data_IF_028633322496
#
_entry.id   IF_028633322496
#
_cell.length_a   1.000
_cell.length_b   1.000
_cell.length_c   1.000
_cell.angle_alpha   90.00
_cell.angle_beta   90.00
_cell.angle_gamma   90.00
#
_symmetry.space_group_name_H-M   'P 1'
#
loop_
_entity.id
_entity.type
_entity.pdbx_description
1 polymer ?
#
# COMPACT_ATOMS: atom_id res chain seq x y z
N UNK A 1 -3.25 26.42 33.00
CA UNK A 1 -1.69 26.56 31.79
C UNK A 1 -1.39 25.28 32.03
N UNK A 2 -1.41 24.32 30.56
CA UNK A 2 -1.27 22.83 30.80
C UNK A 2 -2.21 22.25 29.22
N UNK A 3 -1.49 22.13 28.75
CA UNK A 3 -1.72 21.39 27.26
C UNK A 3 -1.27 21.67 25.59
N UNK A 4 -0.35 22.57 26.10
CA UNK A 4 0.88 22.49 24.96
C UNK A 4 1.41 21.08 24.53
N UNK A 5 2.03 20.56 25.25
CA UNK A 5 3.07 19.28 24.70
C UNK A 5 2.21 18.61 23.77
N UNK A 6 0.86 18.37 23.53
CA UNK A 6 0.31 17.80 22.80
C UNK A 6 0.27 18.18 21.33
N UNK A 7 0.23 19.51 21.63
CA UNK A 7 -0.06 20.47 19.88
C UNK A 7 1.28 20.47 18.86
N UNK A 8 2.18 20.09 19.06
CA UNK A 8 3.71 21.21 18.59
C UNK A 8 4.22 19.97 18.01
N UNK A 9 3.34 19.11 16.99
CA UNK A 9 3.57 18.22 15.84
C UNK A 9 3.62 19.11 14.77
N UNK A 10 4.34 20.27 14.60
CA UNK A 10 4.39 20.56 13.14
C UNK A 10 5.02 20.40 11.89
N UNK A 11 6.34 19.26 13.21
CA UNK A 11 7.47 19.01 11.41
C UNK A 11 7.22 17.17 11.26
N UNK A 12 6.38 16.57 11.34
CA UNK A 12 6.52 15.15 11.20
C UNK A 12 5.17 14.48 10.43
N UNK A 13 4.26 15.31 10.23
CA UNK A 13 3.11 15.17 9.35
C UNK A 13 2.99 15.53 7.93
N UNK A 14 3.27 14.54 7.20
CA UNK A 14 3.42 15.04 5.91
C UNK A 14 3.19 16.42 4.82
N UNK A 15 5.02 16.71 4.53
CA UNK A 15 5.17 17.89 3.65
C UNK A 15 4.17 18.16 2.00
N UNK A 16 3.37 19.20 2.36
CA UNK A 16 2.46 19.30 1.45
C UNK A 16 3.12 19.39 0.48
N UNK A 17 4.43 20.15 -0.36
CA UNK A 17 4.84 20.80 -1.66
C UNK A 17 5.85 19.96 -2.18
N UNK A 18 6.07 19.32 -3.27
CA UNK A 18 7.03 19.82 -4.38
C UNK A 18 6.71 18.90 -5.69
N UNK A 19 7.06 19.60 -7.12
CA UNK A 19 7.37 19.03 -8.05
C UNK A 19 6.09 18.69 -9.14
N UNK A 20 5.52 19.80 -9.56
CA UNK A 20 5.35 20.09 -11.27
C UNK A 20 6.56 19.21 -11.95
N UNK A 21 6.37 18.20 -13.03
CA UNK A 21 7.21 18.61 -13.85
C UNK A 21 6.52 17.52 -15.18
N UNK A 22 6.52 18.52 -16.18
CA UNK A 22 5.84 17.39 -17.59
C UNK A 22 7.03 16.46 -18.32
N UNK A 23 6.39 15.21 -18.72
CA UNK A 23 6.91 14.46 -19.34
C UNK A 23 6.38 14.30 -21.19
N UNK A 24 7.66 14.24 -21.94
CA UNK A 24 7.77 14.79 -23.02
C UNK A 24 7.73 12.58 -23.97
N UNK A 25 7.35 12.44 -24.19
CA UNK A 25 6.95 11.29 -25.03
C UNK A 25 8.34 10.78 -26.05
N UNK A 26 9.25 10.01 -26.09
CA UNK A 26 10.20 9.74 -27.19
C UNK A 26 10.08 7.94 -27.30
N UNK A 27 9.16 8.04 -28.89
CA UNK A 27 9.10 6.70 -29.39
C UNK A 27 10.55 5.52 -29.36
N UNK A 28 10.51 4.46 -29.70
CA UNK A 28 11.36 3.90 -30.17
C UNK A 28 11.70 3.42 -31.73
N UNK A 29 12.43 3.32 -32.06
CA UNK A 29 13.06 2.89 -33.28
C UNK A 29 13.19 0.99 -33.69
N UNK A 30 12.69 0.76 -34.55
CA UNK A 30 12.53 -0.28 -35.03
C UNK A 30 13.47 -1.04 -35.26
N UNK A 31 13.92 -2.59 -34.93
CA UNK A 31 14.74 -3.57 -35.21
C UNK A 31 14.80 -3.92 -36.79
N UNK A 32 15.83 -4.47 -37.24
CA UNK A 32 15.50 -5.52 -38.23
C UNK A 32 16.97 -5.18 -39.26
N UNK A 33 17.89 -6.39 -39.43
CA UNK A 33 17.51 -7.74 -40.08
C UNK A 33 19.09 -8.24 -39.94
N UNK A 34 19.07 -10.26 -39.78
CA UNK A 34 20.51 -10.74 -39.69
C UNK A 34 20.61 -11.52 -41.20
N UNK A 35 21.64 -11.18 -41.99
CA UNK A 35 21.61 -12.22 -43.52
C UNK A 35 22.03 -13.21 -43.20
N UNK A 36 21.86 -14.40 -43.90
CA UNK A 36 22.26 -15.74 -43.39
C UNK A 36 23.37 -15.88 -45.07
N UNK A 37 24.12 -16.26 -44.76
CA UNK A 37 25.12 -16.79 -45.21
C UNK A 37 25.68 -17.91 -45.10
N UNK A 38 25.29 -19.24 -46.06
CA UNK A 38 25.48 -20.44 -46.51
C UNK A 38 26.89 -20.79 -46.58
N UNK A 39 27.42 -21.72 -46.29
CA UNK A 39 28.63 -22.81 -46.36
C UNK A 39 28.58 -24.36 -46.85
N UNK A 40 28.40 -24.47 -48.16
CA UNK A 40 28.28 -26.12 -48.34
C UNK A 40 29.45 -26.35 -47.85
N UNK A 41 29.79 -27.79 -47.21
CA UNK A 41 30.94 -28.64 -46.73
C UNK A 41 30.85 -29.99 -47.43
N UNK A 42 31.70 -30.45 -48.42
CA UNK A 42 32.31 -31.11 -49.23
C UNK A 42 32.15 -32.68 -48.33
N UNK A 43 31.35 -33.72 -49.15
CA UNK A 43 31.61 -35.26 -48.55
C UNK A 43 32.52 -36.27 -48.39
N UNK A 44 33.16 -36.13 -47.32
CA UNK A 44 34.23 -37.27 -47.45
C UNK A 44 34.18 -38.82 -47.92
N UNK A 45 35.23 -39.15 -48.62
CA UNK A 45 35.36 -40.50 -49.09
C UNK A 45 35.69 -41.40 -48.07
N UNK A 46 34.71 -42.88 -48.01
CA UNK A 46 34.58 -44.07 -47.09
C UNK A 46 35.90 -45.17 -47.43
N UNK A 47 37.13 -45.49 -46.99
CA UNK A 47 37.69 -46.27 -47.12
C UNK A 47 37.12 -47.62 -46.65
N UNK A 48 37.15 -48.88 -47.22
CA UNK A 48 37.11 -50.02 -46.57
C UNK A 48 37.64 -50.78 -45.59
N UNK A 49 36.87 -51.28 -44.54
CA UNK A 49 37.70 -52.06 -43.62
C UNK A 49 37.90 -53.77 -43.80
N UNK A 50 38.94 -53.86 -43.42
CA UNK A 50 39.01 -55.44 -43.68
C UNK A 50 39.18 -56.08 -42.23
N UNK A 51 38.66 -57.05 -41.93
CA UNK A 51 38.45 -57.92 -40.37
C UNK A 51 39.50 -58.30 -39.97
N UNK A 52 40.07 -57.57 -38.34
CA UNK A 52 41.06 -58.52 -37.37
C UNK A 52 40.28 -58.47 -36.28
N UNK A 53 41.15 -60.15 -35.70
CA UNK A 53 40.58 -61.07 -35.01
C UNK A 53 40.00 -60.85 -33.41
N UNK A 54 38.87 -60.70 -33.15
CA UNK A 54 38.83 -61.00 -31.35
C UNK A 54 40.22 -61.57 -30.90
N UNK A 55 40.28 -60.32 -29.70
CA UNK A 55 41.19 -60.95 -28.64
C UNK A 55 40.58 -59.82 -27.90
N UNK A 56 39.91 -59.93 -26.64
CA UNK A 56 39.79 -59.13 -25.35
C UNK A 56 39.57 -57.70 -25.53
N UNK A 57 39.02 -56.75 -24.99
CA UNK A 57 38.48 -55.83 -24.13
C UNK A 57 39.97 -54.90 -23.71
N UNK A 58 40.75 -54.35 -24.32
CA UNK A 58 41.85 -53.78 -24.16
C UNK A 58 41.68 -52.53 -22.90
N UNK A 59 40.85 -52.55 -21.82
CA UNK A 59 40.62 -51.16 -20.79
C UNK A 59 42.11 -50.46 -20.63
N UNK A 60 42.18 -49.33 -21.33
CA UNK A 60 43.01 -48.40 -21.02
C UNK A 60 42.87 -47.77 -19.99
N UNK A 61 43.97 -48.46 -19.05
CA UNK A 61 43.92 -47.92 -17.38
C UNK A 61 45.21 -46.89 -17.25
N UNK A 62 45.32 -46.01 -18.62
CA UNK A 62 46.35 -45.00 -18.52
C UNK A 62 45.58 -43.76 -17.81
N UNK A 63 46.14 -43.14 -17.08
CA UNK A 63 45.34 -41.83 -16.54
C UNK A 63 45.91 -40.42 -17.91
N UNK A 64 45.09 -39.87 -17.88
CA UNK A 64 45.16 -38.97 -19.00
C UNK A 64 46.47 -37.86 -18.58
N UNK A 65 47.36 -38.29 -19.44
CA UNK A 65 48.66 -37.85 -19.90
C UNK A 65 48.46 -35.87 -19.79
N UNK A 66 48.65 -35.37 -19.00
CA UNK A 66 48.86 -33.72 -18.83
C UNK A 66 49.44 -33.31 -20.17
N UNK A 67 48.60 -33.29 -21.44
CA UNK A 67 48.95 -32.60 -22.84
C UNK A 67 49.82 -31.53 -22.48
N UNK A 68 51.01 -31.16 -22.42
CA UNK A 68 51.32 -29.63 -22.07
C UNK A 68 52.26 -28.94 -23.17
N UNK A 69 51.35 -29.16 -23.99
CA UNK A 69 52.27 -28.65 -25.59
C UNK A 69 51.61 -27.18 -25.55
N UNK A 70 52.41 -26.26 -26.30
CA UNK A 70 51.89 -24.95 -26.62
C UNK A 70 50.69 -24.64 -27.24
N UNK A 71 50.59 -25.68 -27.99
CA UNK A 71 49.13 -25.58 -28.74
C UNK A 71 48.01 -25.49 -28.06
N UNK A 72 47.95 -26.91 -27.40
CA UNK A 72 46.75 -27.32 -26.59
C UNK A 72 46.73 -25.87 -25.14
N UNK A 73 47.89 -25.84 -24.66
CA UNK A 73 47.44 -24.55 -23.40
C UNK A 73 47.00 -23.25 -24.23
N UNK A 74 47.56 -23.11 -25.17
CA UNK A 74 46.82 -22.18 -26.25
C UNK A 74 45.15 -22.44 -26.51
N UNK A 75 45.22 -23.38 -27.24
CA UNK A 75 43.34 -23.55 -26.97
C UNK A 75 42.64 -23.47 -25.63
N UNK A 76 43.14 -24.01 -24.25
CA UNK A 76 42.57 -23.61 -23.32
C UNK A 76 42.64 -22.21 -23.11
N UNK A 77 43.91 -21.61 -22.89
CA UNK A 77 43.77 -19.98 -23.14
C UNK A 77 42.41 -19.48 -23.75
N UNK A 78 42.37 -20.22 -24.88
CA UNK A 78 40.96 -19.61 -25.83
C UNK A 78 39.75 -19.81 -25.24
N UNK A 79 39.90 -21.09 -24.79
CA UNK A 79 38.26 -21.68 -24.14
C UNK A 79 38.20 -21.03 -22.85
N UNK A 80 39.48 -20.95 -22.22
CA UNK A 80 38.94 -20.25 -20.67
C UNK A 80 38.15 -18.29 -21.34
N UNK A 81 39.21 -18.07 -22.26
CA UNK A 81 38.50 -16.67 -23.18
C UNK A 81 37.40 -16.79 -23.32
N UNK A 82 36.67 -17.55 -23.92
CA UNK A 82 35.25 -17.91 -24.31
C UNK A 82 34.45 -18.02 -23.26
N UNK A 83 34.77 -19.04 -22.50
CA UNK A 83 34.19 -19.00 -21.26
C UNK A 83 33.86 -17.76 -20.35
N UNK A 84 34.74 -17.64 -20.56
CA UNK A 84 34.94 -16.19 -19.30
C UNK A 84 33.84 -14.70 -20.58
N UNK A 85 33.63 -15.39 -21.85
CA UNK A 85 32.82 -13.98 -22.61
C UNK A 85 31.37 -14.86 -22.31
N UNK A 86 31.33 -15.98 -22.15
CA UNK A 86 29.64 -16.73 -22.16
C UNK A 86 29.06 -16.52 -21.03
N UNK A 87 30.13 -16.08 -19.69
CA UNK A 87 29.29 -15.77 -18.46
C UNK A 87 28.93 -14.37 -18.62
N UNK A 88 27.16 -14.25 -18.99
CA UNK A 88 26.51 -13.15 -18.68
C UNK A 88 27.55 -12.02 -17.52
N UNK A 89 27.73 -10.67 -18.33
CA UNK A 89 28.22 -9.98 -17.39
C UNK A 89 26.88 -9.80 -16.12
N UNK A 90 26.93 -10.34 -15.04
CA UNK A 90 25.98 -9.76 -13.92
C UNK A 90 26.63 -8.60 -13.81
N UNK A 91 26.87 -7.67 -14.33
CA UNK A 91 27.41 -6.25 -13.93
C UNK A 91 26.02 -5.44 -13.97
N UNK A 92 25.00 -5.46 -12.81
CA UNK A 92 24.34 -4.68 -12.96
C UNK A 92 24.58 -3.30 -11.59
N UNK A 93 24.78 -2.25 -12.76
CA UNK A 93 25.57 -1.30 -11.33
C UNK A 93 24.83 -0.58 -10.87
N UNK A 94 23.78 -0.47 -11.10
CA UNK A 94 22.16 0.62 -10.85
C UNK A 94 21.30 -0.38 -10.80
N UNK A 95 20.27 -0.35 -9.29
CA UNK A 95 18.87 -0.47 -9.04
C UNK A 95 18.42 -0.23 -10.11
N UNK A 96 18.32 0.29 -10.74
CA UNK A 96 17.21 1.01 -11.94
C UNK A 96 17.71 0.20 -13.35
N UNK A 97 18.84 -1.08 -13.13
CA UNK A 97 18.78 -1.46 -14.30
C UNK A 97 18.27 -2.93 -14.46
N UNK A 98 17.90 -3.30 -13.06
CA UNK A 98 16.74 -4.21 -13.04
C UNK A 98 15.62 -4.57 -13.70
N UNK A 99 15.86 -5.78 -14.07
CA UNK A 99 14.19 -5.94 -14.85
C UNK A 99 13.16 -5.19 -14.09
N UNK A 100 11.57 -4.81 -14.47
CA UNK A 100 10.21 -3.67 -14.31
C UNK A 100 10.31 -4.93 -13.19
N UNK A 101 9.74 -6.44 -13.78
CA UNK A 101 9.13 -6.97 -12.61
C UNK A 101 10.13 -7.40 -10.78
N UNK A 102 10.91 -7.22 -11.40
CA UNK A 102 11.84 -7.27 -10.32
C UNK A 102 12.14 -6.11 -9.22
N UNK A 103 11.90 -4.93 -10.03
CA UNK A 103 11.77 -3.64 -9.40
C UNK A 103 10.19 -3.63 -8.60
N UNK A 104 9.48 -3.69 -9.13
CA UNK A 104 7.92 -3.98 -8.72
C UNK A 104 8.15 -4.80 -7.67
N UNK A 105 8.83 -6.10 -7.68
CA UNK A 105 8.49 -6.84 -6.69
C UNK A 105 9.34 -6.27 -5.35
N UNK A 106 10.49 -5.73 -5.30
CA UNK A 106 11.44 -5.16 -4.31
C UNK A 106 10.47 -4.34 -3.86
N UNK A 107 10.24 -2.70 -4.41
CA UNK A 107 9.48 -2.01 -4.21
C UNK A 107 7.93 -1.93 -3.47
N UNK A 108 7.15 -3.27 -3.34
CA UNK A 108 6.27 -3.87 -3.29
C UNK A 108 6.15 -4.33 -1.69
N UNK A 109 7.57 -5.05 -1.43
CA UNK A 109 7.58 -5.52 -0.27
C UNK A 109 8.30 -4.06 1.16
N UNK A 110 8.38 -2.80 0.48
CA UNK A 110 8.91 -1.58 1.27
C UNK A 110 7.42 -1.46 1.92
N UNK A 111 8.04 -0.08 2.85
CA UNK A 111 6.92 0.38 3.62
C UNK A 111 6.50 1.63 2.66
N UNK A 112 5.01 1.92 2.89
CA UNK A 112 4.91 3.17 2.51
C UNK A 112 5.70 4.82 2.66
N UNK A 113 5.69 4.54 3.93
CA UNK A 113 7.10 5.39 4.30
C UNK A 113 8.31 5.44 3.76
N UNK A 114 9.11 4.23 3.24
CA UNK A 114 10.14 3.92 3.27
C UNK A 114 10.31 4.34 1.08
N UNK A 115 8.85 4.18 0.36
CA UNK A 115 8.52 4.80 -0.61
C UNK A 115 8.48 5.93 -0.95
N UNK A 116 8.35 6.66 0.26
CA UNK A 116 8.22 8.19 -0.16
C UNK A 116 9.30 9.06 0.64
N UNK A 117 10.39 7.98 1.09
CA UNK A 117 11.55 8.49 1.31
C UNK A 117 12.25 8.14 -0.21
N UNK A 118 11.92 7.52 -0.27
CA UNK A 118 13.04 7.46 -2.02
C UNK A 118 12.50 8.00 -3.14
N UNK A 119 11.48 8.48 -2.94
CA UNK A 119 10.98 9.47 -3.86
C UNK A 119 11.93 11.13 -3.85
N UNK A 120 12.65 10.83 -2.50
CA UNK A 120 13.60 12.02 -2.71
C UNK A 120 14.56 12.12 -2.98
N UNK A 121 15.32 10.71 -3.38
CA UNK A 121 16.72 10.37 -3.68
C UNK A 121 17.37 10.79 -4.43
N UNK A 122 16.42 10.45 -5.52
CA UNK A 122 16.49 10.83 -7.07
C UNK A 122 15.82 11.05 -7.74
N UNK A 123 15.97 11.45 -9.77
CA UNK A 123 15.04 11.84 -9.75
C UNK A 123 14.36 10.55 -11.03
N UNK A 124 15.08 9.20 -11.07
CA UNK A 124 15.33 8.12 -11.51
C UNK A 124 13.97 7.36 -11.48
N UNK A 125 14.57 7.56 -9.95
CA UNK A 125 13.36 6.46 -9.42
C UNK A 125 12.28 7.00 -8.78
N UNK A 126 12.32 8.09 -8.53
CA UNK A 126 11.10 8.89 -8.46
C UNK A 126 9.99 9.20 -9.30
N UNK A 127 10.84 9.21 -10.58
CA UNK A 127 9.76 9.40 -11.71
C UNK A 127 9.29 7.58 -12.11
N UNK A 128 9.90 7.06 -11.87
CA UNK A 128 10.30 5.65 -11.99
C UNK A 128 8.83 4.97 -10.92
N UNK A 129 8.72 5.11 -9.48
CA UNK A 129 7.80 5.25 -8.50
C UNK A 129 6.52 5.32 -8.91
N UNK A 130 6.54 6.98 -9.42
CA UNK A 130 5.12 7.49 -9.73
C UNK A 130 4.51 7.38 -10.88
N UNK A 131 5.57 6.74 -12.21
CA UNK A 131 5.13 5.99 -13.37
C UNK A 131 3.83 5.07 -12.91
N UNK A 132 4.45 3.87 -12.21
CA UNK A 132 4.32 2.95 -11.65
C UNK A 132 3.35 2.47 -10.48
N UNK A 133 2.72 3.90 -9.44
CA UNK A 133 2.58 4.16 -8.39
C UNK A 133 1.42 2.85 -7.76
N UNK A 134 0.49 3.06 -9.12
CA UNK A 134 -0.73 2.01 -8.51
C UNK A 134 -0.13 0.62 -8.79
N UNK A 135 0.52 0.09 -9.41
CA UNK A 135 0.80 -1.37 -9.49
C UNK A 135 1.37 -1.87 -7.74
N UNK A 136 2.61 -1.14 -7.62
CA UNK A 136 3.57 -0.57 -6.25
C UNK A 136 2.28 -0.75 -5.67
N UNK A 137 1.69 0.37 -5.01
CA UNK A 137 0.38 0.21 -4.20
C UNK A 137 -0.40 -0.34 -4.03
N UNK A 138 -0.96 -1.05 -4.84
CA UNK A 138 -2.22 -2.25 -5.16
C UNK A 138 -1.07 -3.62 -4.65
N UNK A 139 -0.19 -3.98 -4.93
CA UNK A 139 0.60 -4.96 -4.24
C UNK A 139 1.17 -5.08 -2.73
N UNK A 140 1.51 -3.66 -2.20
CA UNK A 140 1.87 -3.14 -1.18
C UNK A 140 0.33 -3.68 0.02
N UNK A 141 -1.02 -2.99 -0.58
CA UNK A 141 -2.03 -3.01 0.24
C UNK A 141 -2.57 -4.51 -0.07
N UNK A 142 -2.14 -5.46 -1.05
CA UNK A 142 -2.65 -6.44 -0.89
C UNK A 142 -1.95 -7.53 0.09
N UNK A 143 -0.18 -7.27 0.29
CA UNK A 143 0.43 -7.68 1.08
C UNK A 143 0.48 -7.49 2.73
N UNK A 144 0.50 -5.85 2.77
CA UNK A 144 0.62 -5.16 4.66
C UNK A 144 -1.14 -4.74 4.50
N UNK A 145 -2.10 -4.46 3.64
CA UNK A 145 -3.42 -3.47 4.07
C UNK A 145 -4.69 -4.33 4.35
N UNK A 146 -4.71 -6.06 3.74
CA UNK A 146 -5.73 -6.69 3.29
C UNK A 146 -6.77 -6.15 4.01
N UNK A 147 -6.86 -5.90 5.01
CA UNK A 147 -8.07 -5.84 5.99
C UNK A 147 -7.88 -4.66 6.07
N UNK A 148 -7.43 -3.47 6.17
CA UNK A 148 -7.90 -2.39 6.45
C UNK A 148 -8.10 -1.12 4.73
N UNK A 149 -7.44 -1.96 3.69
CA UNK A 149 -8.49 -1.59 2.61
C UNK A 149 -9.57 -1.73 2.63
N UNK A 150 -10.30 -2.72 2.88
CA UNK A 150 -11.52 -3.11 2.88
C UNK A 150 -12.32 -2.11 4.06
N UNK A 151 -11.99 -1.80 5.19
CA UNK A 151 -12.58 -1.27 5.81
C UNK A 151 -12.15 0.25 6.23
N UNK A 152 -11.62 0.53 5.65
CA UNK A 152 -11.26 2.43 5.06
C UNK A 152 -11.18 2.45 3.60
N UNK A 153 -12.10 2.61 2.95
CA UNK A 153 -12.35 2.29 1.72
C UNK A 153 -12.24 4.35 1.06
N UNK A 154 -11.43 4.37 0.10
CA UNK A 154 -11.75 5.99 -0.07
C UNK A 154 -12.89 6.52 -0.80
N UNK A 155 -13.22 8.14 -0.21
CA UNK A 155 -14.49 8.49 -1.28
C UNK A 155 -14.38 8.41 -2.28
N UNK A 156 -15.21 8.78 -3.25
CA UNK A 156 -15.00 9.02 -4.86
C UNK A 156 -15.44 10.23 -5.09
N UNK A 157 -14.44 10.93 -6.08
CA UNK A 157 -14.09 11.84 -6.53
C UNK A 157 -15.71 11.91 -7.21
N UNK A 158 -16.56 13.71 -7.02
CA UNK A 158 -17.60 13.79 -8.44
C UNK A 158 -17.40 13.50 -9.21
N UNK A 159 -16.67 14.23 -9.97
CA UNK A 159 -15.78 13.84 -11.31
C UNK A 159 -16.19 12.78 -11.74
N UNK A 160 -15.47 11.47 -11.54
CA UNK A 160 -16.05 10.43 -11.40
C UNK A 160 -17.31 9.66 -11.47
N UNK A 161 -18.16 10.32 -10.92
CA UNK A 161 -20.05 9.87 -11.10
C UNK A 161 -20.48 10.28 -12.37
N UNK A 162 -21.32 9.41 -12.70
CA UNK A 162 -22.23 10.29 -14.11
C UNK A 162 -22.93 11.49 -13.54
N UNK A 163 -22.87 12.29 -14.71
CA UNK A 163 -24.09 13.52 -15.15
C UNK A 163 -25.12 13.53 -14.24
N UNK A 164 -26.44 12.12 -14.52
CA UNK A 164 -27.21 11.90 -14.50
C UNK A 164 -27.69 11.88 -12.62
N UNK A 165 -26.76 11.50 -12.02
CA UNK A 165 -26.46 11.01 -10.24
C UNK A 165 -25.94 11.94 -10.05
N UNK A 166 -24.66 12.79 -10.12
CA UNK A 166 -24.48 14.12 -10.02
C UNK A 166 -25.61 15.09 -9.27
N UNK A 167 -26.89 15.58 -10.56
CA UNK A 167 -27.66 16.37 -10.56
C UNK A 167 -28.54 16.16 -9.15
N UNK A 168 -28.89 14.35 -9.16
CA UNK A 168 -29.51 14.25 -7.82
C UNK A 168 -28.58 13.99 -6.72
N UNK A 169 -27.76 14.19 -6.76
CA UNK A 169 -26.53 14.08 -5.59
C UNK A 169 -26.32 15.33 -4.87
N UNK A 170 -26.48 16.89 -6.05
CA UNK A 170 -26.27 17.91 -5.77
C UNK A 170 -27.96 18.77 -5.39
N UNK A 171 -28.85 17.31 -5.43
CA UNK A 171 -30.15 18.22 -5.49
C UNK A 171 -30.07 19.21 -3.74
N UNK A 172 -30.65 20.23 -3.61
CA UNK A 172 -31.41 20.46 -2.17
C UNK A 172 -32.40 19.26 -1.55
N UNK A 173 -32.84 18.58 -2.09
CA UNK A 173 -34.12 17.72 -1.07
C UNK A 173 -32.56 16.44 -0.57
N UNK A 174 -31.51 16.20 -1.83
CA UNK A 174 -30.62 15.01 -1.31
C UNK A 174 -30.09 16.07 -0.04
N UNK A 175 -28.93 16.90 -0.26
CA UNK A 175 -28.43 17.81 0.77
C UNK A 175 -29.50 17.79 2.01
N UNK A 176 -30.28 18.40 2.35
CA UNK A 176 -31.06 18.58 3.38
C UNK A 176 -31.18 16.91 4.55
N UNK A 177 -31.47 16.11 3.41
CA UNK A 177 -31.55 14.61 4.21
C UNK A 177 -30.31 14.56 4.96
N UNK A 178 -29.18 14.47 4.10
CA UNK A 178 -27.69 14.21 4.34
C UNK A 178 -27.17 15.01 6.21
N UNK A 179 -28.43 16.60 5.78
CA UNK A 179 -28.16 17.00 7.24
C UNK A 179 -28.15 16.64 8.58
N UNK A 180 -28.89 15.17 8.18
CA UNK A 180 -29.24 14.17 9.83
C UNK A 180 -28.21 13.37 10.25
N UNK A 181 -26.83 13.24 9.26
CA UNK A 181 -26.26 12.69 8.77
C UNK A 181 -24.59 13.86 9.37
N UNK A 182 -24.44 14.93 9.10
CA UNK A 182 -23.73 16.05 9.24
C UNK A 182 -23.72 16.58 10.50
N UNK A 183 -24.21 15.95 11.21
CA UNK A 183 -23.88 16.23 12.63
C UNK A 183 -22.37 16.60 12.96
N UNK A 184 -22.14 17.74 13.49
CA UNK A 184 -20.43 18.65 13.26
C UNK A 184 -19.68 18.07 14.24
N UNK A 185 -19.01 16.89 13.98
CA UNK A 185 -18.01 16.44 14.99
C UNK A 185 -16.73 17.31 15.09
N UNK A 186 -16.53 17.52 16.16
CA UNK A 186 -15.84 18.50 16.03
C UNK A 186 -14.15 18.50 15.82
N UNK A 187 -13.66 17.01 15.43
CA UNK A 187 -12.87 16.50 14.59
C UNK A 187 -12.76 15.79 13.50
N UNK A 188 -13.88 16.34 12.92
CA UNK A 188 -13.67 15.41 11.63
C UNK A 188 -14.36 16.65 10.80
N UNK A 189 -13.36 16.93 9.62
CA UNK A 189 -13.84 18.19 8.73
C UNK A 189 -15.28 18.09 8.29
N UNK A 190 -15.67 19.07 7.68
CA UNK A 190 -16.64 19.26 7.02
C UNK A 190 -16.92 18.38 5.29
N UNK A 191 -17.30 18.05 5.06
CA UNK A 191 -17.74 17.11 3.75
C UNK A 191 -18.09 18.34 2.75
N UNK A 192 -17.18 17.91 1.49
CA UNK A 192 -17.67 19.28 0.16
C UNK A 192 -18.21 17.97 -0.80
N UNK A 193 -19.50 18.33 -0.60
CA UNK A 193 -20.47 17.82 -2.37
C UNK A 193 -20.08 18.11 -3.02
N UNK A 194 -19.32 19.18 -3.13
CA UNK A 194 -19.47 19.85 -4.55
C UNK A 194 -17.86 19.12 -5.36
N UNK A 195 -16.73 18.74 -4.37
CA UNK A 195 -15.57 18.17 -4.83
C UNK A 195 -15.76 16.70 -4.40
N UNK A 196 -16.79 15.99 -3.52
CA UNK A 196 -16.60 14.69 -3.62
C UNK A 196 -18.16 13.84 -3.48
N UNK A 197 -18.14 12.90 -4.04
CA UNK A 197 -19.74 12.04 -3.94
C UNK A 197 -20.55 12.07 -2.81
N UNK A 198 -21.43 12.84 -2.45
CA UNK A 198 -22.46 13.03 -1.33
C UNK A 198 -23.29 11.87 -0.90
N UNK A 199 -23.23 10.36 -1.83
CA UNK A 199 -23.52 8.78 -1.29
C UNK A 199 -23.27 9.07 0.34
N UNK A 200 -23.92 8.00 1.00
CA UNK A 200 -23.94 7.77 2.10
C UNK A 200 -22.72 7.02 1.95
N UNK A 201 -21.85 6.14 1.75
CA UNK A 201 -20.57 5.12 1.40
C UNK A 201 -19.73 6.71 1.76
N UNK A 202 -19.81 7.21 0.66
CA UNK A 202 -18.64 7.65 0.42
C UNK A 202 -18.64 9.41 1.26
N UNK A 203 -19.61 9.78 2.40
CA UNK A 203 -19.47 10.36 3.19
C UNK A 203 -19.30 9.51 4.90
N UNK A 204 -19.41 8.10 5.11
CA UNK A 204 -18.69 7.45 6.14
C UNK A 204 -17.25 7.57 5.83
N UNK A 205 -17.14 7.00 4.43
CA UNK A 205 -15.37 6.83 3.88
C UNK A 205 -14.63 8.45 4.53
N UNK A 206 -15.32 9.13 4.34
CA UNK A 206 -14.54 10.34 4.79
C UNK A 206 -14.49 10.55 6.25
N UNK A 207 -15.06 10.26 7.06
CA UNK A 207 -15.40 10.82 8.42
C UNK A 207 -14.58 9.87 8.79
N UNK A 208 -14.01 7.91 8.23
CA UNK A 208 -13.94 6.87 8.60
C UNK A 208 -12.03 7.32 8.67
N UNK A 209 -11.79 7.95 7.56
CA UNK A 209 -10.80 8.37 7.84
C UNK A 209 -10.04 9.28 8.22
N UNK A 210 -10.75 10.58 8.24
CA UNK A 210 -10.42 11.39 8.81
C UNK A 210 -9.83 11.45 10.56
N UNK A 211 -11.33 10.23 11.19
CA UNK A 211 -11.41 9.43 12.31
C UNK A 211 -9.73 8.98 12.62
N UNK A 212 -9.26 8.12 11.84
CA UNK A 212 -8.25 7.24 11.62
C UNK A 212 -6.52 8.58 11.62
N UNK A 213 -6.55 9.34 11.24
CA UNK A 213 -6.09 10.15 11.06
C UNK A 213 -5.92 11.29 12.27
N UNK A 214 -7.08 11.89 13.17
CA UNK A 214 -6.87 11.99 14.20
C UNK A 214 -6.38 11.40 15.77
N UNK A 215 -7.20 10.07 15.12
CA UNK A 215 -6.67 8.78 16.40
C UNK A 215 -5.01 8.74 15.96
N UNK A 216 -4.49 8.86 15.45
CA UNK A 216 -2.64 8.70 14.98
C UNK A 216 -2.39 10.37 15.38
N UNK A 217 -2.91 11.26 15.67
CA UNK A 217 -2.26 12.67 15.86
C UNK A 217 -2.58 12.46 17.21
N UNK A 218 -2.93 12.18 18.22
CA UNK A 218 -3.42 11.83 19.51
C UNK A 218 -2.63 10.49 20.31
N UNK A 219 -2.12 9.99 19.27
CA UNK A 219 -1.44 8.74 20.06
C UNK A 219 -0.11 8.86 20.73
N UNK A 220 0.68 10.30 20.54
CA UNK A 220 1.34 10.65 21.87
C UNK A 220 1.20 10.65 23.32
N UNK A 221 -0.12 11.08 22.91
CA UNK A 221 -0.93 11.74 24.14
C UNK A 221 -1.60 10.57 25.17
N UNK A 222 -2.07 9.74 24.38
CA UNK A 222 -2.05 7.92 25.37
C UNK A 222 -1.14 7.19 25.68
N UNK A 223 0.39 7.55 24.86
CA UNK A 223 1.43 6.97 25.61
C UNK A 223 1.96 7.91 26.76
N UNK A 224 1.84 8.54 26.77
CA UNK A 224 2.25 9.53 27.77
C UNK A 224 1.11 9.56 29.04
N UNK A 225 0.40 9.20 28.72
CA UNK A 225 -1.17 9.75 29.52
C UNK A 225 -1.48 10.76 29.53
N UNK A 226 -1.26 11.90 28.78
CA UNK A 226 -1.69 13.39 28.93
C UNK A 226 -3.18 13.64 28.64
N UNK A 227 -3.94 13.53 29.26
CA UNK A 227 -5.56 14.16 28.81
C UNK A 227 -5.38 14.47 27.81
N UNK A 228 -6.51 14.51 26.45
CA UNK A 228 -7.02 14.88 25.61
C UNK A 228 -7.31 16.07 25.75
N UNK A 229 -7.23 16.82 24.96
CA UNK A 229 -7.36 18.77 24.38
C UNK A 229 -9.09 18.50 24.92
N UNK A 230 -9.82 19.31 25.39
CA UNK A 230 -11.49 19.61 25.69
C UNK A 230 -11.21 20.95 24.93
N UNK A 231 -12.52 21.02 23.91
CA UNK A 231 -12.97 21.98 23.03
C UNK A 231 -14.61 21.87 23.90
N UNK A 232 -14.46 23.39 24.17
CA UNK A 232 -15.95 23.53 25.05
C UNK A 232 -16.98 23.69 23.48
N UNK A 233 -18.14 23.39 24.23
CA UNK A 233 -19.36 23.05 23.70
C UNK A 233 -20.01 24.24 22.74
N UNK A 234 -19.98 24.31 21.30
CA UNK A 234 -20.26 25.29 20.43
C UNK A 234 -19.43 26.70 19.91
N UNK A 235 -17.89 25.87 20.56
CA UNK A 235 -16.87 26.48 19.92
C UNK A 235 -16.19 25.12 19.01
N UNK A 236 -15.03 26.27 18.25
CA UNK A 236 -14.38 25.68 17.45
C UNK A 236 -12.96 26.24 17.47
N UNK A 237 -11.85 26.04 18.37
CA UNK A 237 -10.86 26.33 18.59
C UNK A 237 -9.87 26.35 17.44
N UNK A 238 -8.52 27.67 17.14
CA UNK A 238 -7.70 27.60 15.75
C UNK A 238 -7.27 26.65 15.70
N UNK A 239 -6.27 25.77 16.52
CA UNK A 239 -5.83 24.55 16.67
C UNK A 239 -6.67 23.77 16.12
N UNK A 240 -8.04 23.45 16.44
CA UNK A 240 -8.47 22.37 16.16
C UNK A 240 -9.26 22.30 14.33
N UNK A 241 -9.09 24.13 13.82
CA UNK A 241 -9.71 24.04 12.41
C UNK A 241 -7.96 23.85 11.81
N UNK A 242 -7.34 24.33 12.16
CA UNK A 242 -6.04 24.05 11.54
C UNK A 242 -5.82 22.35 11.34
N UNK A 243 -5.69 21.87 12.28
CA UNK A 243 -5.64 20.12 12.55
C UNK A 243 -6.82 19.50 11.52
N UNK A 244 -8.12 19.94 11.74
CA UNK A 244 -8.57 19.13 10.97
C UNK A 244 -8.97 19.21 9.37
N UNK A 245 -8.03 20.93 8.80
CA UNK A 245 -8.07 21.33 7.51
C UNK A 245 -6.60 20.15 7.17
N UNK A 246 -5.55 20.35 7.84
CA UNK A 246 -4.48 19.12 7.42
C UNK A 246 -5.06 17.79 7.28
N UNK A 247 -5.79 17.33 8.29
CA UNK A 247 -6.51 16.02 7.96
C UNK A 247 -7.53 16.16 6.87
N UNK A 248 -8.20 17.18 6.23
CA UNK A 248 -8.93 17.12 5.40
C UNK A 248 -7.80 16.95 3.96
N UNK A 249 -6.77 18.13 3.89
CA UNK A 249 -5.93 18.00 2.66
C UNK A 249 -5.50 16.65 2.18
N UNK A 250 -4.70 15.94 3.58
CA UNK A 250 -4.20 14.26 3.53
C UNK A 250 -5.37 13.52 2.62
N UNK A 251 -6.60 13.39 3.50
CA UNK A 251 -7.99 12.84 2.78
C UNK A 251 -8.13 12.85 1.17
N UNK A 252 -7.61 14.36 0.77
CA UNK A 252 -8.08 14.48 -0.53
C UNK A 252 -6.68 14.33 -1.47
N UNK A 253 -6.11 14.54 -0.80
CA UNK A 253 -4.24 14.24 -1.35
C UNK A 253 -4.37 12.59 -1.69
N UNK A 254 -4.94 11.48 -0.26
CA UNK A 254 -5.25 9.78 -1.11
C UNK A 254 -6.03 9.78 -1.85
N UNK A 255 -7.59 10.71 -2.16
CA UNK A 255 -8.29 10.07 -3.17
C UNK A 255 -7.17 10.25 -4.74
N UNK A 256 -6.65 11.20 -4.60
CA UNK A 256 -5.85 11.50 -6.49
C UNK A 256 -4.53 10.32 -6.09
N UNK A 257 -3.71 10.11 -4.96
CA UNK A 257 -2.36 9.17 -4.80
C UNK A 257 -2.59 8.32 -4.27
N UNK A 258 -2.66 7.04 -4.59
CA UNK A 258 -2.49 5.65 -4.30
C UNK A 258 -1.49 4.99 -2.72
N UNK A 259 0.08 6.26 -3.24
CA UNK A 259 0.71 6.14 -2.38
C UNK A 259 0.37 6.85 -0.84
N UNK A 260 -0.48 7.86 -1.05
CA UNK A 260 -0.88 8.59 0.09
C UNK A 260 -1.65 8.06 0.90
N UNK A 261 -2.46 6.93 -0.06
CA UNK A 261 -3.73 6.49 0.69
C UNK A 261 -2.94 5.48 1.47
N UNK A 262 -1.89 4.49 0.74
CA UNK A 262 -1.20 3.71 1.71
C UNK A 262 -0.48 3.77 2.92
N UNK A 263 0.16 4.96 2.80
CA UNK A 263 0.87 5.85 3.84
C UNK A 263 -0.17 5.96 4.95
N UNK A 264 -1.44 6.90 4.58
CA UNK A 264 -2.61 7.14 5.94
C UNK A 264 -2.69 5.40 6.77
N UNK A 265 -2.71 4.37 5.65
CA UNK A 265 -3.44 2.69 6.04
C UNK A 265 -2.05 2.36 7.26
N UNK A 266 -0.86 2.73 6.52
CA UNK A 266 0.21 2.02 7.30
C UNK A 266 0.35 3.40 9.00
N UNK A 267 0.23 4.03 8.71
CA UNK A 267 0.11 5.25 10.00
C UNK A 267 -1.28 4.81 11.02
N UNK A 268 -2.65 4.03 10.41
CA UNK A 268 -3.74 4.05 11.48
C UNK A 268 -2.97 2.27 12.06
N UNK A 269 -2.80 1.41 10.91
CA UNK A 269 -1.99 0.17 11.52
C UNK A 269 -1.38 0.69 12.84
N UNK A 270 -0.20 1.04 12.25
CA UNK A 270 0.84 1.54 13.73
C UNK A 270 0.08 2.10 14.92
N UNK A 271 -0.91 2.83 14.52
CA UNK A 271 -1.85 3.60 15.74
C UNK A 271 -2.67 2.16 16.44
N UNK A 272 -3.25 1.31 15.83
CA UNK A 272 -3.98 0.27 15.92
C UNK A 272 -2.67 -0.73 16.96
N UNK A 273 -1.66 -1.12 16.57
CA UNK A 273 -0.62 -1.64 17.14
C UNK A 273 -0.55 -1.26 18.51
N UNK A 274 0.16 0.10 18.58
CA UNK A 274 0.41 0.72 19.70
C UNK A 274 -0.58 0.98 20.77
N UNK A 275 -1.88 0.85 20.03
CA UNK A 275 -3.14 0.86 21.11
C UNK A 275 -3.24 -0.71 21.66
N UNK A 276 -3.50 -1.43 20.73
CA UNK A 276 -3.47 -3.31 21.53
C UNK A 276 -2.66 -3.17 22.44
N UNK A 277 -0.96 -2.84 22.62
CA UNK A 277 -0.32 -3.24 23.10
C UNK A 277 -0.26 -2.53 23.98
N UNK A 278 -0.98 -1.60 24.62
CA UNK A 278 -1.01 -0.29 25.32
C UNK A 278 -1.32 -1.32 27.08
N UNK A 279 -1.96 -1.69 27.12
CA UNK A 279 -2.12 -2.95 28.02
C UNK A 279 -1.13 -3.72 28.74
N UNK A 280 -0.60 -4.56 27.88
CA UNK A 280 0.75 -5.02 28.01
C UNK A 280 1.92 -4.37 28.25
N UNK A 281 2.30 -3.43 27.89
CA UNK A 281 3.40 -2.20 28.30
C UNK A 281 2.63 -2.15 29.89
N UNK A 282 1.58 -1.74 30.13
CA UNK A 282 0.98 -0.39 31.20
C UNK A 282 1.70 -1.89 32.57
N UNK A 283 0.97 -3.16 32.34
CA UNK A 283 1.08 -4.42 32.99
C UNK A 283 2.53 -4.88 33.57
N UNK A 284 3.31 -4.35 32.25
CA UNK A 284 4.96 -4.71 32.56
C UNK A 284 5.56 -3.92 33.40
N UNK A 285 4.94 -2.17 33.48
CA UNK A 285 5.54 -1.23 34.31
C UNK A 285 5.34 -1.20 35.60
N UNK A 286 4.46 -1.79 35.60
CA UNK A 286 3.57 -1.67 37.05
C UNK A 286 3.12 -3.00 37.63
N UNK A 287 4.13 -4.02 37.65
CA UNK A 287 4.48 -5.15 37.68
C UNK A 287 2.78 -5.82 38.21
N UNK A 288 1.87 -5.57 37.34
CA UNK A 288 0.54 -6.52 37.53
C UNK A 288 0.43 -7.45 36.36
N UNK A 289 -0.07 -8.67 36.90
CA UNK A 289 0.12 -9.43 35.65
C UNK A 289 -0.49 -9.40 34.17
N UNK A 290 -0.29 -9.07 32.84
CA UNK A 290 -0.64 -8.72 31.64
C UNK A 290 -2.15 -9.52 31.53
N UNK A 291 -2.87 -8.81 30.70
CA UNK A 291 -3.88 -9.62 30.37
C UNK A 291 -3.96 -11.07 29.58
N UNK A 292 -4.40 -11.84 29.88
CA UNK A 292 -4.05 -13.58 29.55
C UNK A 292 -3.86 -13.58 28.20
N UNK A 293 -5.25 -12.97 27.48
CA UNK A 293 -5.22 -12.83 26.33
C UNK A 293 -5.05 -11.55 25.24
N UNK A 294 -4.42 -10.75 24.53
CA UNK A 294 -4.52 -9.89 24.01
C UNK A 294 -5.66 -9.79 22.96
N UNK A 295 -5.77 -8.30 22.82
CA UNK A 295 -7.38 -8.30 21.62
C UNK A 295 -6.46 -8.82 20.27
N UNK A 296 -7.49 -9.22 19.77
CA UNK A 296 -7.07 -10.09 18.41
C UNK A 296 -6.06 -11.03 18.64
N UNK A 297 -5.54 -11.85 20.01
CA UNK A 297 -4.22 -12.55 19.93
C UNK A 297 -3.26 -12.24 19.25
N UNK A 298 -2.82 -10.68 19.05
CA UNK A 298 -1.21 -10.19 18.05
C UNK A 298 -0.01 -10.33 19.26
N UNK A 299 0.88 -10.65 18.64
CA UNK A 299 1.64 -11.72 18.97
C UNK A 299 3.45 -10.40 18.22
N UNK A 300 4.54 -10.64 18.54
CA UNK A 300 5.71 -9.57 18.54
C UNK A 300 5.99 -10.20 17.02
N UNK A 301 5.71 -10.81 16.59
CA UNK A 301 5.95 -11.33 14.89
C UNK A 301 4.62 -10.49 14.12
N UNK A 302 3.94 -10.39 14.50
CA UNK A 302 2.51 -9.96 14.21
C UNK A 302 2.73 -7.74 14.20
N UNK A 303 3.45 -7.68 15.06
CA UNK A 303 3.96 -6.00 15.23
C UNK A 303 5.30 -6.36 14.31
N UNK A 304 6.10 -6.84 14.15
CA UNK A 304 7.31 -6.78 13.53
C UNK A 304 6.92 -7.03 11.99
N UNK A 305 5.95 -7.58 11.26
CA UNK A 305 5.49 -7.77 10.03
C UNK A 305 4.86 -6.88 9.69
N UNK A 306 4.56 -5.48 10.16
CA UNK A 306 3.77 -4.77 10.16
C UNK A 306 2.61 -4.76 8.75
N UNK A 307 2.14 -6.08 9.28
CA UNK A 307 0.50 -6.28 8.26
C UNK A 307 -0.28 -6.02 9.40
N UNK A 308 -1.53 -6.03 8.64
CA UNK A 308 -2.65 -5.79 9.10
C UNK A 308 -3.51 -7.23 9.65
N UNK A 309 -2.67 -8.44 9.20
CA UNK A 309 -3.80 -9.78 9.17
C UNK A 309 -4.14 -10.44 10.86
N UNK A 310 -3.37 -9.99 11.88
CA UNK A 310 -3.61 -10.17 12.83
C UNK A 310 -5.47 -9.93 13.17
N UNK A 311 -5.62 -8.62 12.61
CA UNK A 311 -7.18 -8.27 12.59
C UNK A 311 -8.30 -9.05 12.14
N UNK A 312 -8.25 -10.18 11.37
CA UNK A 312 -8.57 -11.23 11.01
C UNK A 312 -9.45 -12.14 11.65
N UNK A 313 -8.38 -12.27 12.72
CA UNK A 313 -8.47 -12.93 14.57
C UNK A 313 -10.04 -12.05 15.41
N UNK A 314 -10.48 -13.24 16.20
CA UNK A 314 -11.89 -12.81 16.60
C UNK A 314 -11.20 -11.58 17.26
N UNK A 315 -12.31 -10.29 17.83
CA UNK A 315 -12.21 -9.46 17.78
C UNK A 315 -13.12 -8.44 18.26
N UNK A 316 -13.53 -7.23 18.78
CA UNK A 316 -14.53 -6.18 19.34
C UNK A 316 -14.70 -5.61 17.64
N UNK A 317 -15.89 -5.69 17.19
CA UNK A 317 -16.56 -4.83 16.05
C UNK A 317 -17.03 -3.43 16.37
N UNK A 318 -16.00 -2.57 15.55
CA UNK A 318 -16.21 -0.94 15.68
C UNK A 318 -17.57 -0.57 15.26
N UNK A 319 -18.67 -0.44 15.72
CA UNK A 319 -19.77 -0.32 14.83
C UNK A 319 -19.89 1.11 14.99
N UNK A 320 -20.15 1.55 16.48
CA UNK A 320 -20.16 2.83 17.07
C UNK A 320 -18.89 3.71 17.06
N UNK A 321 -19.44 5.15 15.69
CA UNK A 321 -18.59 6.15 15.39
C UNK A 321 -18.62 7.11 16.51
N UNK A 322 -17.14 7.31 17.29
CA UNK A 322 -16.37 8.29 18.22
C UNK A 322 -17.23 9.67 17.96
N UNK A 323 -18.53 10.32 18.57
CA UNK A 323 -18.55 11.45 18.35
C UNK A 323 -18.06 12.46 19.08
N UNK A 324 -16.93 12.34 19.78
CA UNK A 324 -16.16 13.37 20.88
C UNK A 324 -14.05 12.58 21.05
N UNK A 325 -13.27 13.30 20.91
CA UNK A 325 -12.30 13.03 21.38
C UNK A 325 -12.09 11.86 22.82
N UNK A 326 -13.19 12.35 23.60
CA UNK A 326 -12.73 11.27 24.88
C UNK A 326 -12.93 9.96 24.95
N UNK A 327 -13.84 9.46 24.00
CA UNK A 327 -14.33 8.02 23.71
C UNK A 327 -12.93 7.73 22.91
N UNK A 328 -11.71 8.18 22.61
CA UNK A 328 -10.61 7.36 21.83
C UNK A 328 -10.11 6.55 22.97
N UNK A 329 -9.99 6.90 24.60
CA UNK A 329 -9.62 6.24 25.42
C UNK A 329 -10.12 4.88 26.05
N UNK A 330 -11.36 4.21 25.08
CA UNK A 330 -12.41 3.28 24.92
C UNK A 330 -11.92 2.49 23.43
N UNK A 331 -11.07 3.10 22.52
CA UNK A 331 -11.81 2.41 21.65
C UNK A 331 -9.90 1.78 21.27
N UNK A 332 -9.79 0.45 21.28
CA UNK A 332 -8.72 -0.52 21.35
C UNK A 332 -8.28 -0.70 19.93
N UNK A 333 -9.07 -0.95 19.03
CA UNK A 333 -9.07 -0.98 17.67
C UNK A 333 -10.12 -0.01 16.61
N UNK A 334 -9.98 0.71 15.89
CA UNK A 334 -10.73 1.43 14.74
C UNK A 334 -10.78 0.81 13.55
N UNK A 335 -11.91 -0.01 13.63
CA UNK A 335 -12.00 -0.85 11.93
C UNK A 335 -13.35 -0.85 11.94
N UNK A 336 -13.28 0.10 10.89
CA UNK A 336 -15.13 0.35 10.84
C UNK A 336 -15.52 -0.47 9.52
N UNK A 337 -16.46 -0.54 9.25
CA UNK A 337 -16.85 -1.31 7.61
C UNK A 337 -16.87 -3.05 7.72
N UNK A 338 -16.70 -3.29 9.09
CA UNK A 338 -16.84 -4.78 9.07
C UNK A 338 -17.96 -5.19 10.54
N UNK A 339 -18.20 -6.61 10.40
CA UNK A 339 -18.99 -7.10 11.57
C UNK A 339 -18.81 -8.66 11.96
N UNK A 340 -18.61 -8.89 12.89
CA UNK A 340 -18.39 -10.55 13.31
C UNK A 340 -19.97 -11.31 13.21
N UNK A 341 -19.80 -12.11 12.25
CA UNK A 341 -20.39 -13.30 12.38
C UNK A 341 -20.31 -14.48 12.90
N UNK A 342 -21.71 -14.57 13.74
CA UNK A 342 -21.23 -15.49 14.87
C UNK A 342 -21.45 -16.78 13.99
N UNK A 343 -22.19 -17.51 13.11
CA UNK A 343 -22.70 -18.30 12.11
C UNK A 343 -21.44 -18.83 11.87
N UNK A 344 -21.09 -17.63 11.02
CA UNK A 344 -19.82 -18.10 9.92
C UNK A 344 -18.42 -18.14 10.70
N UNK A 345 -18.30 -17.64 11.82
CA UNK A 345 -16.88 -17.81 12.72
C UNK A 345 -15.94 -16.58 12.21
N UNK A 346 -16.97 -15.46 11.09
CA UNK A 346 -15.99 -14.55 10.16
C UNK A 346 -16.34 -13.38 10.24
N UNK A 347 -15.20 -12.60 9.65
CA UNK A 347 -16.15 -11.08 9.93
C UNK A 347 -16.16 -10.73 8.35
N UNK A 348 -17.44 -10.22 8.46
CA UNK A 348 -18.18 -10.13 7.23
C UNK A 348 -17.88 -8.24 6.59
N UNK A 349 -17.85 -8.38 5.53
CA UNK A 349 -17.69 -7.48 4.88
C UNK A 349 -18.79 -6.72 4.41
N UNK A 350 -19.50 -5.60 4.78
CA UNK A 350 -20.81 -5.21 3.86
C UNK A 350 -20.61 -4.82 2.40
N UNK A 351 -19.02 -4.14 2.00
CA UNK A 351 -18.55 -3.66 0.89
C UNK A 351 -17.37 -4.61 0.75
N UNK A 352 -18.00 -5.84 0.88
CA UNK A 352 -16.58 -6.55 0.02
C UNK A 352 -16.11 -7.07 -1.39
N UNK A 353 -17.00 -6.36 -2.07
CA UNK A 353 -17.33 -5.98 -3.26
C UNK A 353 -16.69 -4.31 -3.49
N UNK A 354 -16.02 -4.10 -4.27
CA UNK A 354 -15.01 -2.75 -4.27
C UNK A 354 -16.08 -1.68 -5.24
N UNK A 355 -16.70 -0.78 -4.12
CA UNK A 355 -17.68 0.05 -5.32
C UNK A 355 -19.17 -0.55 -5.15
N UNK A 356 -19.48 -2.00 -4.31
CA UNK A 356 -20.91 -1.74 -4.40
C UNK A 356 -21.61 -1.35 -4.01
N UNK A 357 -21.63 -1.12 -2.51
CA UNK A 357 -22.15 0.28 -1.80
C UNK A 357 -22.20 1.18 -1.99
N UNK A 358 -21.13 1.92 -2.80
CA UNK A 358 -21.41 2.96 -3.36
C UNK A 358 -22.24 3.03 -4.71
N UNK A 359 -21.86 2.11 -5.33
CA UNK A 359 -23.32 2.12 -6.54
C UNK A 359 -24.55 2.03 -6.81
N UNK A 360 -24.89 0.61 -5.34
CA UNK A 360 -26.50 0.66 -4.20
C UNK A 360 -26.86 2.44 -3.86
N UNK A 361 -26.27 3.07 -3.18
CA UNK A 361 -25.98 3.74 -2.81
C UNK A 361 -26.28 5.33 -3.86
N UNK A 362 -25.36 5.68 -4.67
CA UNK A 362 -26.15 6.07 -5.94
C UNK A 362 -27.41 5.83 -6.78
N UNK A 363 -27.59 4.44 -6.70
CA UNK A 363 -28.70 4.37 -7.85
C UNK A 363 -30.17 4.42 -7.09
N UNK A 364 -30.31 4.24 -5.85
CA UNK A 364 -30.66 5.13 -4.55
C UNK A 364 -31.67 6.30 -4.83
N UNK A 365 -30.05 7.53 -4.49
CA UNK A 365 -30.02 8.46 -4.67
C UNK A 365 -31.38 9.05 -6.12
N UNK A 366 -30.07 8.07 -6.96
CA UNK A 366 -31.17 8.68 -8.44
C UNK A 366 -32.76 8.29 -8.78
N UNK A 367 -32.81 7.34 -8.30
CA UNK A 367 -34.34 6.65 -8.10
C UNK A 367 -35.06 7.95 -7.37
N UNK A 368 -34.86 8.30 -6.17
CA UNK A 368 -35.41 8.97 -5.61
C UNK A 368 -35.97 10.63 -5.96
N UNK A 369 -34.44 10.79 -6.35
CA UNK A 369 -34.21 12.23 -6.04
C UNK A 369 -34.02 12.64 -7.60
N UNK A 370 -34.00 12.03 -8.48
CA UNK A 370 -33.30 12.40 -10.11
C UNK A 370 -34.20 12.81 -10.93
N UNK A 371 -35.83 12.54 -10.93
CA UNK A 371 -36.47 13.54 -11.57
C UNK A 371 -37.15 14.93 -10.47
N UNK A 372 -36.13 15.61 -9.78
CA UNK A 372 -36.54 16.89 -8.89
C UNK A 372 -36.27 17.97 -10.08
N UNK A 373 -35.71 17.94 -11.19
CA UNK A 373 -34.93 18.69 -11.97
C UNK A 373 -35.48 18.98 -13.02
N UNK A 374 -36.85 18.83 -13.51
CA UNK A 374 -37.37 19.25 -14.69
C UNK A 374 -38.04 20.28 -14.60
#
# INVERSE_FOLDING_TARGET
MESKDCLDREHEMLPADDMASEVHFVQPLPDKEKDQEAFTVIPSRKLPKKPVNEDEPLIDTTQALPLRSKKTERLQKRNLKKLQRTKFPSSITSFLELPPELLEEVLSRLLPSDLLSLLQINKSLNAYILANESIIVRNILSIRYPILSKCLPLPVSLAEVPDPAKRALLSEAWQSRLQIHFKPYQHIPRFDPESLCSCITCFLAWNNLNLALDLAYFQRCFATRTPLPIIPRGTNPEWNQALTTKHAAIVNRAIMSPLTYARLLQLHLSTITTTLLRPVYISSKKGSRPPSTPLYDITTEDVNAENDTFLERKGPSSLEFPYVRDMYHYIHAWVPNRGWSKQKENWMYPGEEAGKLHRQDIAWVVERFGTQGT
#
